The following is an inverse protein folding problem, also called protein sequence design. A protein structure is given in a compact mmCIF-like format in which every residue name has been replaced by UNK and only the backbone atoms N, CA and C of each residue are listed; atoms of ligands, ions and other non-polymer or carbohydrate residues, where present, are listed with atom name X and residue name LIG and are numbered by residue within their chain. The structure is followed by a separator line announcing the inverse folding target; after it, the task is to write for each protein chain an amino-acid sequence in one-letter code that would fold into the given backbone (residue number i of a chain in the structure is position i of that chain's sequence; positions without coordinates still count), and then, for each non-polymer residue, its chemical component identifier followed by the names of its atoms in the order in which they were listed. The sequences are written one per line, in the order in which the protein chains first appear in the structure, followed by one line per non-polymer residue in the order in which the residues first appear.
data_IF_661330431325
#
_entry.id   IF_661330431325
#
_cell.length_a   1.000
_cell.length_b   1.000
_cell.length_c   1.000
_cell.angle_alpha   90.00
_cell.angle_beta   90.00
_cell.angle_gamma   90.00
#
_symmetry.space_group_name_H-M   'P 1'
#
loop_
_entity.id
_entity.type
_entity.pdbx_description
1 polymer ?
#
# COMPACT_ATOMS: atom_id res chain seq x y z
N UNK A 1 -2.35 15.87 5.50
CA UNK A 1 -0.93 15.15 5.01
C UNK A 1 -0.72 15.78 3.52
N UNK A 2 0.32 16.36 3.28
CA UNK A 2 0.17 17.56 2.06
C UNK A 2 2.01 16.35 1.71
N UNK A 3 1.67 15.47 0.92
CA UNK A 3 2.60 14.71 -0.11
C UNK A 3 2.54 16.02 -1.32
N UNK A 4 3.82 16.28 -1.55
CA UNK A 4 3.66 17.46 -2.52
C UNK A 4 3.43 17.17 -4.41
N UNK A 5 2.19 16.04 -4.38
CA UNK A 5 1.31 16.24 -5.77
C UNK A 5 0.18 17.02 -5.15
N UNK A 6 -0.05 17.74 -5.48
CA UNK A 6 -1.60 18.42 -5.64
C UNK A 6 -2.70 17.96 -5.09
N UNK A 7 -3.01 17.12 -4.47
CA UNK A 7 -4.06 15.81 -4.42
C UNK A 7 -5.07 16.68 -3.26
N UNK A 8 -6.49 17.22 -3.39
CA UNK A 8 -7.47 17.39 -2.20
C UNK A 8 -7.29 16.60 -1.13
N UNK A 9 -7.14 17.54 -0.05
CA UNK A 9 -7.19 16.75 1.44
C UNK A 9 -8.66 16.34 1.23
N UNK A 10 -9.53 16.90 0.50
CA UNK A 10 -10.66 16.09 0.78
C UNK A 10 -10.98 14.87 -0.31
N UNK A 11 -11.43 13.78 0.26
CA UNK A 11 -11.90 12.67 -0.52
C UNK A 11 -12.84 12.79 -2.35
N UNK A 12 -12.68 12.52 -3.31
CA UNK A 12 -13.46 13.03 -4.31
C UNK A 12 -14.47 12.05 -4.63
N UNK A 13 -15.32 11.71 -4.23
CA UNK A 13 -16.26 10.60 -3.50
C UNK A 13 -17.23 11.46 -2.77
N UNK A 14 -16.66 11.62 -1.85
CA UNK A 14 -17.35 12.12 -0.30
C UNK A 14 -16.97 13.70 -0.05
N UNK A 15 -17.67 14.54 -0.82
CA UNK A 15 -16.82 15.80 -0.40
C UNK A 15 -17.37 16.13 1.17
N UNK A 16 -16.09 17.36 1.60
CA UNK A 16 -16.10 17.78 2.20
C UNK A 16 -15.36 16.65 3.60
N UNK A 17 -15.19 15.70 3.00
CA UNK A 17 -14.73 14.18 4.19
C UNK A 17 -12.98 14.36 3.83
N UNK A 18 -11.84 14.92 4.59
CA UNK A 18 -11.07 14.66 4.96
C UNK A 18 -10.58 13.01 4.41
N UNK A 19 -10.17 12.44 3.39
CA UNK A 19 -9.08 11.60 2.84
C UNK A 19 -8.24 10.95 3.64
N UNK A 20 -8.55 9.85 4.86
CA UNK A 20 -8.11 9.26 5.45
C UNK A 20 -7.72 7.80 4.73
N UNK A 21 -6.73 7.12 4.90
CA UNK A 21 -6.68 5.12 4.61
C UNK A 21 -7.91 4.90 5.33
N UNK A 22 -8.48 5.10 6.75
CA UNK A 22 -9.87 4.33 6.98
C UNK A 22 -10.77 4.55 6.00
N UNK A 23 -11.04 5.92 5.72
CA UNK A 23 -11.80 6.64 4.87
C UNK A 23 -11.76 5.95 3.86
N UNK A 24 -10.68 5.84 2.93
CA UNK A 24 -10.72 5.67 1.32
C UNK A 24 -10.97 3.82 1.41
N UNK A 25 -10.74 2.73 2.68
CA UNK A 25 -11.07 1.73 2.67
C UNK A 25 -12.29 1.45 3.57
N UNK A 26 -12.86 1.77 4.46
CA UNK A 26 -14.07 1.74 5.00
C UNK A 26 -15.00 2.42 4.77
N UNK A 27 -15.64 3.76 4.98
CA UNK A 27 -16.04 4.47 4.91
C UNK A 27 -16.51 5.54 3.57
N UNK A 28 -16.14 5.35 2.78
CA UNK A 28 -16.13 6.15 1.91
C UNK A 28 -17.19 5.11 0.95
N UNK A 29 -18.03 6.32 0.19
CA UNK A 29 -19.25 5.81 -0.31
C UNK A 29 -18.77 4.64 -1.45
N UNK A 30 -17.51 4.64 -1.92
CA UNK A 30 -17.09 3.89 -3.28
C UNK A 30 -16.40 2.62 -2.74
N UNK A 31 -15.80 2.65 -1.76
CA UNK A 31 -15.61 1.27 -0.95
C UNK A 31 -16.60 0.45 -0.43
N UNK A 32 -17.64 1.15 -0.07
CA UNK A 32 -18.37 0.70 0.64
C UNK A 32 -19.16 -0.18 -0.40
N UNK A 33 -19.55 0.47 -1.73
CA UNK A 33 -19.82 0.02 -2.93
C UNK A 33 -19.16 -1.63 -3.31
N UNK A 34 -17.72 -1.09 -3.24
CA UNK A 34 -16.58 -2.36 -3.95
C UNK A 34 -16.93 -3.77 -2.82
N UNK A 35 -16.97 -3.40 -1.67
CA UNK A 35 -17.21 -4.05 -0.50
C UNK A 35 -18.28 -4.88 -0.80
N UNK A 36 -19.20 -4.26 -0.91
CA UNK A 36 -20.48 -5.32 -1.36
C UNK A 36 -20.69 -5.79 -2.71
N UNK A 37 -20.21 -5.27 -3.38
CA UNK A 37 -20.22 -6.18 -4.89
C UNK A 37 -19.23 -7.21 -4.65
N UNK A 38 -18.30 -7.35 -4.26
CA UNK A 38 -17.34 -8.57 -3.38
C UNK A 38 -18.35 -9.58 -2.27
N UNK A 39 -19.41 -8.66 -2.34
CA UNK A 39 -20.67 -10.68 -0.98
C UNK A 39 -20.11 -9.56 0.23
N UNK A 40 -19.63 -8.48 0.58
CA UNK A 40 -19.15 -8.10 1.94
C UNK A 40 -20.39 -7.00 2.11
N UNK A 41 -20.78 -7.12 3.37
CA UNK A 41 -21.63 -6.04 3.99
C UNK A 41 -21.52 -6.09 5.06
N UNK A 42 -21.53 -4.53 5.51
CA UNK A 42 -21.41 -3.95 7.35
C UNK A 42 -22.57 -2.96 7.22
N UNK A 43 -23.19 -2.68 8.48
CA UNK A 43 -23.95 -1.63 8.85
C UNK A 43 -23.16 -0.38 8.26
N UNK A 44 -23.79 0.34 7.25
CA UNK A 44 -23.10 2.09 7.34
C UNK A 44 -22.74 2.79 8.19
N UNK A 45 -23.49 2.52 9.66
CA UNK A 45 -23.42 2.75 10.72
C UNK A 45 -22.20 2.87 11.89
N UNK A 46 -21.90 1.29 11.63
CA UNK A 46 -20.73 0.77 12.28
C UNK A 46 -19.49 1.07 11.82
N UNK A 47 -19.02 1.47 13.08
CA UNK A 47 -17.76 2.12 13.38
C UNK A 47 -16.45 1.19 13.76
N UNK A 48 -15.36 1.33 13.39
CA UNK A 48 -14.30 0.67 13.91
C UNK A 48 -13.36 1.42 14.11
N UNK A 49 -12.81 1.09 15.55
CA UNK A 49 -11.57 2.07 15.78
C UNK A 49 -10.35 2.23 14.97
N UNK A 50 -9.93 0.87 14.44
CA UNK A 50 -8.93 1.14 13.44
C UNK A 50 -9.29 0.17 12.11
N UNK A 51 -8.44 0.08 11.13
CA UNK A 51 -8.37 -0.66 10.03
C UNK A 51 -8.02 -1.65 10.16
N UNK A 52 -6.94 -2.42 11.23
CA UNK A 52 -7.40 -3.72 12.24
C UNK A 52 -7.96 -4.05 12.45
N UNK A 53 -9.19 -3.76 13.11
CA UNK A 53 -10.52 -4.12 13.89
C UNK A 53 -11.34 -4.32 12.39
N UNK A 54 -11.71 -3.57 11.46
CA UNK A 54 -12.49 -4.25 10.67
C UNK A 54 -11.60 -5.17 9.62
N UNK A 55 -10.49 -5.14 9.57
CA UNK A 55 -9.68 -6.50 8.90
C UNK A 55 -9.47 -7.99 9.88
N UNK A 56 -9.67 -7.60 11.31
CA UNK A 56 -10.34 -8.86 11.77
C UNK A 56 -11.74 -9.07 11.77
N UNK A 57 -12.70 -8.20 11.61
CA UNK A 57 -14.47 -8.12 11.55
C UNK A 57 -14.34 -8.82 10.39
N UNK A 58 -13.70 -8.69 9.03
CA UNK A 58 -13.67 -9.09 7.71
C UNK A 58 -13.32 -10.88 7.74
N UNK A 59 -12.36 -11.22 8.46
CA UNK A 59 -12.16 -12.40 8.80
C UNK A 59 -12.73 -13.38 9.49
N UNK A 60 -13.74 -12.46 10.53
CA UNK A 60 -14.62 -13.42 11.32
C UNK A 60 -15.15 -14.75 10.65
N UNK A 61 -14.92 -16.06 11.25
CA UNK A 61 -15.99 -17.13 10.72
C UNK A 61 -17.21 -17.14 10.24
N UNK A 62 -17.47 -17.24 8.97
CA UNK A 62 -18.70 -17.96 8.74
C UNK A 62 -18.42 -18.75 7.38
N UNK A 63 -18.79 -20.15 7.57
CA UNK A 63 -18.43 -21.09 6.72
C UNK A 63 -18.68 -20.67 5.20
N UNK A 64 -17.04 -20.79 4.88
CA UNK A 64 -16.25 -20.54 3.50
C UNK A 64 -15.03 -20.92 3.25
N UNK A 65 -14.01 -20.76 2.76
CA UNK A 65 -12.85 -21.14 2.39
C UNK A 65 -11.62 -21.10 3.52
N UNK A 66 -10.86 -21.55 3.73
CA UNK A 66 -9.72 -21.57 4.18
C UNK A 66 -9.65 -20.51 4.68
N UNK A 67 -8.87 -19.93 6.25
CA UNK A 67 -8.88 -18.58 6.81
C UNK A 67 -7.87 -18.08 6.09
N UNK A 68 -6.81 -18.27 5.33
CA UNK A 68 -5.86 -17.88 4.40
C UNK A 68 -6.60 -17.55 3.29
N UNK A 69 -7.14 -18.05 2.18
CA UNK A 69 -7.95 -17.56 1.21
C UNK A 69 -8.48 -16.39 1.35
N UNK A 70 -9.36 -16.21 2.56
CA UNK A 70 -10.51 -15.28 2.66
C UNK A 70 -9.43 -13.95 3.48
N UNK A 71 -8.55 -14.11 4.25
CA UNK A 71 -7.74 -12.90 4.20
C UNK A 71 -6.90 -12.13 2.99
N UNK A 72 -6.47 -13.64 1.81
CA UNK A 72 -5.90 -12.99 0.30
C UNK A 72 -6.92 -12.09 0.00
N UNK A 73 -7.64 -12.54 -0.19
CA UNK A 73 -9.31 -11.82 -0.86
C UNK A 73 -9.64 -10.89 0.00
N UNK A 74 -9.58 -10.38 0.95
CA UNK A 74 -9.88 -9.37 1.52
C UNK A 74 -8.61 -8.09 1.23
N UNK A 75 -7.65 -8.94 1.37
CA UNK A 75 -6.29 -8.12 1.39
C UNK A 75 -6.52 -7.31 -0.20
N UNK A 76 -6.42 -8.25 -1.26
CA UNK A 76 -6.49 -7.65 -2.57
C UNK A 76 -7.79 -6.63 -2.64
N UNK A 77 -8.89 -6.99 -2.17
CA UNK A 77 -9.87 -6.26 -2.23
C UNK A 77 -9.50 -4.79 -1.70
N UNK A 78 -8.76 -4.96 -0.65
CA UNK A 78 -8.47 -3.66 0.26
C UNK A 78 -7.40 -2.90 -0.80
N UNK A 79 -6.65 -3.66 -1.57
CA UNK A 79 -5.24 -3.15 -2.17
C UNK A 79 -5.98 -2.24 -3.47
N UNK A 80 -7.09 -3.21 -4.63
CA UNK A 80 -7.90 -2.75 -5.55
C UNK A 80 -8.48 -1.66 -5.08
N UNK A 81 -9.05 -1.72 -4.11
CA UNK A 81 -9.97 -0.04 -3.49
C UNK A 81 -8.73 0.79 -3.65
N UNK A 82 -7.77 0.55 -3.29
CA UNK A 82 -6.93 1.63 -3.00
C UNK A 82 -6.41 2.09 -4.74
N UNK A 83 -6.31 1.10 -5.47
CA UNK A 83 -5.84 0.95 -7.13
C UNK A 83 -6.64 1.91 -7.22
N UNK A 84 -7.85 2.12 -7.86
CA UNK A 84 -9.49 2.88 -8.37
C UNK A 84 -9.23 3.67 -7.38
N UNK A 85 -8.96 4.26 -6.49
CA UNK A 85 -8.35 5.65 -5.81
C UNK A 85 -7.57 6.47 -6.25
N UNK A 86 -6.78 5.87 -6.67
CA UNK A 86 -4.95 6.50 -7.60
C UNK A 86 -5.74 6.65 -8.71
N UNK A 87 -6.02 5.70 -9.34
CA UNK A 87 -6.58 5.75 -10.90
C UNK A 87 -7.46 7.05 -10.72
N UNK A 88 -8.41 7.07 -9.58
CA UNK A 88 -9.39 8.83 -10.18
C UNK A 88 -9.18 9.79 -9.81
N UNK A 89 -7.68 9.92 -8.59
CA UNK A 89 -6.47 11.19 -8.27
C UNK A 89 -5.81 11.54 -9.34
N UNK A 90 -5.31 10.73 -10.15
CA UNK A 90 -4.13 10.81 -10.88
C UNK A 90 -4.43 10.86 -12.38
N UNK A 91 -5.34 10.00 -13.20
CA UNK A 91 -5.78 10.09 -14.33
C UNK A 91 -7.32 10.44 -14.20
N UNK A 92 -8.17 10.81 -13.19
CA UNK A 92 -9.79 11.20 -13.66
C UNK A 92 -10.18 10.09 -14.18
N UNK A 93 -10.28 8.84 -14.33
CA UNK A 93 -10.97 7.38 -14.64
C UNK A 93 -11.11 6.74 -13.24
N UNK A 94 -12.40 6.10 -13.47
CA UNK A 94 -13.06 4.94 -12.64
C UNK A 94 -13.86 4.08 -13.61
N UNK A 95 -13.15 2.91 -12.90
CA UNK A 95 -13.94 1.51 -13.22
C UNK A 95 -14.85 1.57 -12.43
N UNK A 96 -16.95 0.61 -13.28
CA UNK A 96 -17.48 -0.31 -12.19
C UNK A 96 -16.83 -0.89 -11.00
N UNK A 97 -17.45 -1.06 -9.95
CA UNK A 97 -17.10 -1.60 -8.71
C UNK A 97 -16.74 -2.86 -9.09
N UNK A 98 -17.70 -3.42 -9.71
CA UNK A 98 -17.69 -4.99 -10.55
C UNK A 98 -16.22 -5.26 -11.08
N UNK A 99 -15.97 -4.76 -11.93
CA UNK A 99 -14.31 -4.25 -12.44
C UNK A 99 -13.63 -4.64 -11.34
N UNK A 100 -13.81 -3.57 -10.66
CA UNK A 100 -12.58 -3.42 -9.25
C UNK A 100 -12.43 -5.50 -8.64
N UNK A 101 -13.48 -5.71 -8.19
CA UNK A 101 -13.56 -6.63 -7.45
C UNK A 101 -13.19 -8.10 -8.42
N UNK A 102 -13.76 -8.21 -9.58
CA UNK A 102 -13.04 -9.21 -10.71
C UNK A 102 -11.72 -9.03 -10.58
N UNK A 103 -10.91 -7.65 -10.99
CA UNK A 103 -9.45 -7.78 -10.73
C UNK A 103 -8.99 -8.18 -9.37
N UNK A 104 -9.09 -7.91 -8.33
CA UNK A 104 -9.13 -8.43 -7.01
C UNK A 104 -8.85 -9.62 -6.63
N UNK A 105 -9.90 -10.16 -7.20
CA UNK A 105 -10.25 -12.09 -7.01
C UNK A 105 -9.67 -12.97 -7.97
N UNK A 106 -9.29 -11.99 -9.22
CA UNK A 106 -8.16 -12.39 -10.29
C UNK A 106 -7.06 -12.63 -9.85
N UNK A 107 -6.45 -11.65 -9.13
CA UNK A 107 -5.10 -11.71 -8.68
C UNK A 107 -5.05 -11.88 -7.00
N UNK A 108 -6.03 -12.24 -6.54
CA UNK A 108 -6.09 -13.06 -5.24
C UNK A 108 -5.82 -14.75 -5.67
N UNK A 109 -6.63 -15.22 -6.79
CA UNK A 109 -6.54 -16.20 -7.33
C UNK A 109 -5.08 -16.99 -7.96
N UNK A 110 -4.28 -16.05 -8.61
CA UNK A 110 -2.99 -16.22 -9.10
C UNK A 110 -2.25 -16.02 -8.13
N UNK A 111 -2.17 -15.24 -6.94
CA UNK A 111 -1.19 -15.68 -5.84
C UNK A 111 -1.33 -16.46 -5.15
N UNK A 112 -2.74 -17.19 -4.80
CA UNK A 112 -2.91 -18.44 -4.34
C UNK A 112 -2.65 -20.04 -4.74
N UNK A 113 -2.61 -19.84 -6.42
CA UNK A 113 -2.18 -20.49 -6.90
C UNK A 113 -1.06 -20.78 -7.23
N UNK A 114 0.01 -19.49 -7.07
CA UNK A 114 1.15 -19.85 -7.02
C UNK A 114 2.45 -20.42 -5.51
N UNK A 115 1.18 -19.88 -4.72
CA UNK A 115 1.79 -20.60 -3.29
C UNK A 115 1.52 -21.88 -3.13
N UNK A 116 0.70 -22.40 -3.74
CA UNK A 116 0.13 -24.08 -4.14
C UNK A 116 1.55 -24.74 -4.58
N UNK A 117 1.97 -24.31 -5.36
CA UNK A 117 2.75 -24.90 -6.57
C UNK A 117 4.60 -24.74 -5.73
N UNK A 118 4.62 -23.51 -4.94
CA UNK A 118 5.94 -23.26 -4.26
C UNK A 118 5.92 -24.27 -3.10
N UNK A 119 7.09 -25.19 -3.13
CA UNK A 119 7.63 -26.11 -2.44
C UNK A 119 7.57 -25.42 -0.89
N UNK A 120 6.73 -25.40 -0.03
CA UNK A 120 6.87 -24.75 1.12
C UNK A 120 7.83 -24.64 2.23
N UNK A 121 9.06 -24.95 1.69
CA UNK A 121 10.31 -25.01 2.11
C UNK A 121 11.44 -24.04 1.83
N UNK A 122 11.69 -23.44 0.60
CA UNK A 122 12.56 -22.39 0.03
C UNK A 122 12.13 -20.85 0.49
N UNK A 123 10.91 -20.25 0.84
CA UNK A 123 11.13 -18.97 1.47
C UNK A 123 11.15 -18.89 2.37
N UNK A 124 10.69 -20.01 3.30
CA UNK A 124 11.18 -19.76 4.68
C UNK A 124 12.50 -19.39 5.74
N UNK A 125 13.68 -19.66 4.37
CA UNK A 125 14.99 -19.84 4.77
C UNK A 125 15.54 -18.15 5.11
N UNK A 126 14.82 -16.98 4.04
CA UNK A 126 15.49 -15.82 4.19
C UNK A 126 14.97 -15.12 5.59
N UNK A 127 14.16 -15.20 6.27
CA UNK A 127 13.89 -14.78 7.47
C UNK A 127 13.79 -15.84 8.58
N UNK A 128 14.70 -15.96 9.85
CA UNK A 128 15.29 -16.64 10.50
C UNK A 128 13.90 -17.80 10.78
N UNK A 129 14.59 -18.87 11.26
CA UNK A 129 13.38 -19.88 11.82
C UNK A 129 12.86 -19.70 12.35
N UNK A 130 11.11 -19.97 12.73
CA UNK A 130 10.83 -19.76 14.17
C UNK A 130 10.25 -21.24 13.92
N UNK A 131 10.96 -21.79 15.11
CA UNK A 131 10.89 -22.98 16.08
C UNK A 131 9.06 -23.24 16.10
N UNK A 132 8.34 -24.38 15.68
CA UNK A 132 6.86 -24.49 15.58
C UNK A 132 6.82 -25.22 16.91
N UNK A 133 6.37 -24.48 17.63
CA UNK A 133 5.03 -25.53 18.35
C UNK A 133 4.95 -23.99 19.36
N UNK A 134 4.00 -22.83 18.94
CA UNK A 134 3.23 -21.93 19.68
C UNK A 134 2.57 -21.29 18.72
N UNK A 135 1.19 -21.22 19.09
CA UNK A 135 0.14 -20.36 18.41
C UNK A 135 0.48 -19.58 17.19
N UNK A 136 0.05 -19.42 16.09
CA UNK A 136 0.30 -18.32 15.32
C UNK A 136 0.62 -16.89 15.92
N UNK A 137 1.78 -16.51 16.11
CA UNK A 137 2.60 -15.10 16.79
C UNK A 137 2.16 -14.12 15.65
N UNK A 138 1.02 -13.47 15.34
CA UNK A 138 1.02 -12.32 14.49
C UNK A 138 2.04 -11.37 14.87
N UNK A 139 3.66 -11.33 14.18
CA UNK A 139 4.21 -10.05 14.86
C UNK A 139 3.59 -9.00 13.80
N UNK A 140 2.81 -8.64 15.19
CA UNK A 140 2.13 -6.92 14.54
C UNK A 140 3.59 -6.26 13.51
N UNK A 141 4.11 -5.84 12.80
CA UNK A 141 4.85 -5.09 12.16
C UNK A 141 3.95 -3.88 12.30
N UNK A 142 4.50 -2.88 13.60
CA UNK A 142 4.31 -1.47 13.11
C UNK A 142 4.81 -0.70 12.46
N UNK A 143 4.67 0.05 11.56
CA UNK A 143 5.39 1.26 11.74
C UNK A 143 6.13 1.97 12.79
N UNK A 144 7.24 1.86 13.30
CA UNK A 144 7.16 3.06 14.09
C UNK A 144 7.91 4.32 13.77
N UNK A 145 7.46 5.67 14.40
CA UNK A 145 7.74 6.71 14.34
C UNK A 145 9.64 6.56 14.47
N UNK A 146 10.43 7.54 13.71
CA UNK A 146 11.79 7.90 13.62
C UNK A 146 12.12 8.75 14.96
N UNK A 147 12.70 8.16 15.79
CA UNK A 147 13.06 9.40 17.19
C UNK A 147 13.01 10.68 16.79
N UNK A 148 12.98 11.69 17.25
CA UNK A 148 12.87 13.32 16.92
C UNK A 148 14.79 13.38 16.63
N UNK A 149 14.98 14.30 16.20
CA UNK A 149 16.04 14.48 15.24
C UNK A 149 16.12 13.66 13.92
N UNK A 150 15.66 12.78 13.60
CA UNK A 150 15.96 11.53 12.47
C UNK A 150 15.07 12.50 11.70
N UNK A 151 15.70 11.91 9.91
CA UNK A 151 15.08 12.40 8.47
C UNK A 151 15.08 10.45 7.83
N UNK A 152 13.68 10.51 7.52
CA UNK A 152 13.58 9.61 6.78
C UNK A 152 13.42 9.79 5.09
N UNK A 153 14.20 9.02 4.44
CA UNK A 153 14.59 9.49 3.39
C UNK A 153 13.97 7.78 2.75
N UNK A 154 12.61 8.16 1.84
CA UNK A 154 12.31 6.64 1.09
C UNK A 154 12.50 7.09 -0.56
N UNK A 155 13.20 6.50 -1.42
CA UNK A 155 13.34 6.56 -2.99
C UNK A 155 13.00 5.40 -3.44
N UNK A 156 12.80 5.85 -4.69
CA UNK A 156 12.35 5.07 -5.85
C UNK A 156 13.07 5.23 -7.00
N UNK A 157 13.32 4.08 -8.00
CA UNK A 157 13.92 4.53 -9.33
C UNK A 157 13.05 3.15 -9.69
N UNK A 158 12.54 3.50 -11.24
CA UNK A 158 12.01 3.05 -12.01
C UNK A 158 12.33 2.95 -13.46
N UNK A 159 12.36 2.21 -14.30
CA UNK A 159 12.46 2.29 -15.77
C UNK A 159 11.56 1.22 -16.22
N UNK A 160 10.77 1.96 -17.62
CA UNK A 160 10.06 1.67 -18.59
C UNK A 160 10.67 0.23 -19.39
N UNK A 161 9.56 -0.74 -19.60
CA UNK A 161 9.81 -2.39 -19.93
C UNK A 161 11.07 -1.84 -21.46
N UNK A 162 10.84 -1.00 -22.26
CA UNK A 162 11.92 -0.54 -23.21
C UNK A 162 13.10 -0.24 -22.73
N UNK A 163 13.51 -0.19 -21.65
CA UNK A 163 14.54 0.66 -20.95
C UNK A 163 14.89 1.59 -21.59
N UNK A 164 14.23 2.89 -22.33
CA UNK A 164 14.98 4.11 -22.55
C UNK A 164 14.48 5.16 -21.75
N UNK A 165 13.81 5.00 -21.05
CA UNK A 165 13.66 5.82 -20.28
C UNK A 165 13.08 5.39 -18.43
N UNK A 166 13.50 6.05 -17.68
CA UNK A 166 13.01 5.68 -16.32
C UNK A 166 12.86 7.13 -15.54
N UNK A 167 12.87 6.90 -14.22
CA UNK A 167 12.38 7.76 -13.26
C UNK A 167 13.02 7.79 -11.93
N UNK A 168 13.60 8.77 -11.63
CA UNK A 168 13.98 8.06 -9.81
C UNK A 168 13.31 9.35 -8.85
N UNK A 169 13.15 9.05 -7.64
CA UNK A 169 12.48 9.93 -6.50
C UNK A 169 13.04 9.56 -5.76
N UNK A 170 12.92 11.17 -4.33
CA UNK A 170 13.58 10.70 -3.32
C UNK A 170 11.94 11.74 -2.35
N UNK A 171 11.42 11.30 -1.73
CA UNK A 171 10.78 11.70 -0.28
C UNK A 171 10.85 11.72 1.25
N UNK A 172 11.58 12.86 1.52
CA UNK A 172 12.47 12.86 2.99
C UNK A 172 10.94 13.33 3.91
N UNK A 173 11.33 12.91 5.08
CA UNK A 173 9.82 13.03 6.62
C UNK A 173 10.72 13.01 7.45
N UNK A 174 10.09 13.75 8.70
CA UNK A 174 10.57 14.07 9.63
C UNK A 174 10.02 13.04 10.59
N UNK A 175 10.40 12.96 11.95
CA UNK A 175 9.92 12.13 13.07
C UNK A 175 8.22 11.77 12.96
N UNK A 176 8.00 13.13 13.10
CA UNK A 176 5.96 13.24 13.23
C UNK A 176 5.59 13.17 11.72
N UNK A 177 6.49 12.10 10.82
CA UNK A 177 6.27 12.21 9.22
C UNK A 177 5.70 13.13 8.21
N UNK A 178 5.90 14.09 8.67
CA UNK A 178 5.66 15.62 8.09
C UNK A 178 6.72 15.59 6.85
N UNK A 179 6.22 16.05 5.48
CA UNK A 179 7.11 16.04 4.29
C UNK A 179 7.97 17.37 4.69
N UNK A 180 9.17 17.13 4.82
CA UNK A 180 10.38 18.13 4.47
C UNK A 180 10.70 18.09 3.04
N UNK A 181 11.27 17.60 2.44
CA UNK A 181 11.85 17.65 0.62
C UNK A 181 11.31 16.18 -0.13
N UNK A 182 10.96 16.42 -1.77
CA UNK A 182 10.90 15.72 -2.34
C UNK A 182 11.62 16.24 -3.28
N UNK A 183 12.32 15.21 -4.54
CA UNK A 183 12.79 15.37 -5.87
C UNK A 183 12.30 14.52 -6.72
N UNK A 184 12.78 14.43 -7.86
CA UNK A 184 12.36 13.38 -8.83
C UNK A 184 12.96 13.77 -10.16
N UNK A 185 13.83 13.16 -10.92
CA UNK A 185 14.28 13.29 -12.23
C UNK A 185 14.07 12.36 -13.10
N UNK A 186 13.60 12.60 -14.65
CA UNK A 186 14.00 11.52 -15.90
C UNK A 186 15.18 11.02 -15.66
N UNK A 187 15.29 9.91 -15.79
CA UNK A 187 16.44 9.14 -16.00
C UNK A 187 16.54 8.45 -17.81
N UNK A 188 17.48 8.24 -18.27
CA UNK A 188 17.77 7.58 -19.50
C UNK A 188 18.77 6.21 -19.76
N UNK A 189 18.64 5.01 -20.24
CA UNK A 189 19.43 4.56 -20.45
C UNK A 189 20.24 3.48 -18.95
N UNK A 190 19.61 3.20 -18.45
CA UNK A 190 19.76 2.59 -16.89
C UNK A 190 19.17 1.80 -16.67
N UNK A 191 20.06 0.55 -15.96
CA UNK A 191 19.50 -0.25 -15.38
C UNK A 191 18.23 -0.15 -14.13
N UNK A 192 17.63 -0.83 -13.69
CA UNK A 192 16.68 -0.75 -12.86
C UNK A 192 17.06 -0.35 -11.67
N UNK A 193 17.89 -1.56 -11.16
CA UNK A 193 19.25 -1.27 -10.01
C UNK A 193 20.06 -0.01 -10.45
N UNK A 194 20.44 0.95 -11.35
CA UNK A 194 21.12 2.06 -11.26
C UNK A 194 19.80 3.26 -11.08
N UNK A 195 18.96 3.24 -11.45
CA UNK A 195 17.69 3.80 -10.90
C UNK A 195 17.56 3.82 -10.15
N UNK A 196 17.44 2.83 -8.93
CA UNK A 196 16.97 2.93 -7.90
C UNK A 196 18.20 2.82 -6.86
N UNK A 197 19.44 2.86 -7.02
CA UNK A 197 20.57 3.82 -6.52
C UNK A 197 20.55 4.91 -6.07
N UNK A 198 20.27 5.27 -7.54
CA UNK A 198 20.40 7.20 -7.86
C UNK A 198 19.69 7.71 -7.52
N UNK A 199 18.37 6.80 -7.22
CA UNK A 199 17.35 7.95 -6.14
C UNK A 199 17.84 7.79 -5.03
N UNK A 200 18.53 6.77 -4.05
CA UNK A 200 19.12 6.84 -2.98
C UNK A 200 19.67 8.04 -3.11
N UNK A 201 21.16 7.73 -3.63
CA UNK A 201 21.87 8.66 -3.70
C UNK A 201 21.36 10.16 -3.67
N UNK A 202 20.76 10.78 -4.67
CA UNK A 202 20.25 11.67 -4.36
C UNK A 202 19.14 12.34 -3.68
N UNK A 203 18.40 11.24 -2.88
CA UNK A 203 17.90 11.37 -1.62
C UNK A 203 18.44 11.84 -0.65
N UNK A 204 19.71 11.03 0.15
CA UNK A 204 20.89 10.82 0.86
C UNK A 204 21.80 12.61 0.28
N UNK A 205 21.99 12.97 -0.32
CA UNK A 205 23.34 13.88 -0.96
C UNK A 205 21.68 15.32 -0.68
N UNK A 206 20.76 15.41 -0.88
CA UNK A 206 19.54 16.19 -0.75
C UNK A 206 19.74 16.64 0.69
N UNK A 207 19.00 15.57 1.51
CA UNK A 207 19.19 15.32 3.12
C UNK A 207 20.42 15.87 4.05
N UNK A 208 21.88 15.99 3.22
CA UNK A 208 23.29 16.10 3.75
C UNK A 208 23.34 17.72 3.46
N UNK A 209 23.15 17.72 1.82
CA UNK A 209 23.81 19.01 1.35
C UNK A 209 23.08 20.35 1.39
N UNK A 210 21.73 19.98 1.34
CA UNK A 210 20.52 21.35 1.51
C UNK A 210 20.07 21.09 2.71
N UNK A 211 19.28 19.98 3.35
CA UNK A 211 18.97 20.25 4.56
C UNK A 211 19.95 20.38 6.10
N UNK A 212 21.36 19.77 5.50
CA UNK A 212 22.58 19.97 7.12
C UNK A 212 22.31 18.59 7.66
N UNK A 213 21.91 17.78 7.00
CA UNK A 213 21.81 16.65 7.82
C UNK A 213 23.21 15.81 8.08
N UNK A 214 23.61 15.33 9.16
CA UNK A 214 24.84 14.93 9.49
C UNK A 214 24.78 13.40 9.10
#
# INVERSE_FOLDING_TARGET
MRRGVRIAADCGVCPEVEESIYHVLVECLRAVRIWRCAGISYDPGQRWSSIAEFICFLETPGAGPGMDERGTRIAYLAYHSWLDRNVRVFEGRSSPPEVVVAGAFLHAEEFLSTAVRSPSGLARDIWGTPSALVAPSYVFVSWVPLPPSFLKVNFDGSMAADGRGGGVGFVIRDHDARLVALGGQRIFDASVVCAELRAAWEGISYARWTLGAD
#
